data_IF_779225737823
#
_entry.id   IF_779225737823
#
_cell.length_a   1.000
_cell.length_b   1.000
_cell.length_c   1.000
_cell.angle_alpha   90.00
_cell.angle_beta   90.00
_cell.angle_gamma   90.00
#
_symmetry.space_group_name_H-M   'P 1'
#
loop_
_entity.id
_entity.type
_entity.pdbx_description
1 polymer ?
#
# COMPACT_ATOMS: atom_id res chain seq x y z
N UNK A 1 -7.90 10.49 -12.25
CA UNK A 1 -7.36 11.63 -12.51
C UNK A 1 -6.72 12.26 -11.05
N UNK A 2 -4.98 12.16 -10.71
CA UNK A 2 -4.55 12.38 -9.58
C UNK A 2 -4.37 13.83 -9.38
N UNK A 3 -4.69 14.18 -8.21
CA UNK A 3 -4.61 15.81 -7.94
C UNK A 3 -3.45 15.83 -7.84
N UNK A 4 -2.85 16.99 -8.27
CA UNK A 4 -1.49 17.79 -7.81
C UNK A 4 -1.58 18.39 -6.62
N UNK A 5 -0.50 17.83 -5.60
CA UNK A 5 -0.32 18.33 -4.22
C UNK A 5 0.45 19.34 -4.51
N UNK A 6 0.45 21.21 -3.83
CA UNK A 6 1.07 21.95 -3.54
C UNK A 6 0.87 22.21 -2.04
N UNK A 7 1.60 23.16 -1.31
CA UNK A 7 1.44 23.40 -0.38
C UNK A 7 0.73 23.85 0.40
N UNK A 8 -0.23 24.98 -0.60
CA UNK A 8 -2.18 25.33 -0.06
C UNK A 8 -2.44 24.66 0.03
N UNK A 9 -2.79 23.41 -0.67
CA UNK A 9 -3.67 22.31 -0.92
C UNK A 9 -3.02 20.52 0.13
N UNK A 10 -2.15 20.63 0.70
CA UNK A 10 -1.57 19.56 0.96
C UNK A 10 -2.48 19.22 2.19
N UNK A 11 -2.79 19.87 2.97
CA UNK A 11 -3.60 20.21 4.33
C UNK A 11 -4.55 19.52 4.12
N UNK A 12 -5.20 20.01 3.15
CA UNK A 12 -6.71 19.78 2.80
C UNK A 12 -6.74 18.36 1.71
N UNK A 13 -5.67 17.85 1.24
CA UNK A 13 -5.52 16.67 1.15
C UNK A 13 -5.28 15.68 1.90
N UNK A 14 -4.36 15.90 3.02
CA UNK A 14 -3.87 14.90 4.17
C UNK A 14 -5.48 14.77 4.96
N UNK A 15 -6.32 15.56 5.29
CA UNK A 15 -7.74 15.85 6.14
C UNK A 15 -9.11 15.30 5.31
N UNK A 16 -8.96 15.43 4.22
CA UNK A 16 -9.56 15.24 3.35
C UNK A 16 -10.13 13.90 3.21
N UNK A 17 -11.13 13.08 3.59
CA UNK A 17 -11.16 11.62 3.57
C UNK A 17 -10.65 11.26 4.31
N UNK A 18 -10.38 11.10 5.88
CA UNK A 18 -9.56 10.38 6.71
C UNK A 18 -9.47 8.29 6.41
N UNK A 19 -10.62 8.30 6.13
CA UNK A 19 -10.78 7.09 6.01
C UNK A 19 -10.22 6.04 4.50
N UNK A 20 -9.67 7.24 3.46
CA UNK A 20 -9.18 6.53 2.56
C UNK A 20 -7.94 6.70 2.25
N UNK A 21 -6.61 6.03 2.39
CA UNK A 21 -5.51 6.11 2.06
C UNK A 21 -5.15 6.70 1.31
N UNK A 22 -4.18 7.57 1.30
CA UNK A 22 -3.46 8.63 0.28
C UNK A 22 -2.31 8.40 -0.46
N UNK A 23 -1.87 7.85 -1.93
CA UNK A 23 -0.55 8.04 -2.19
C UNK A 23 0.10 9.00 -3.04
N UNK A 24 1.01 9.72 -2.71
CA UNK A 24 1.68 10.72 -3.37
C UNK A 24 2.76 10.23 -4.06
N UNK A 25 2.97 10.58 -5.63
CA UNK A 25 4.47 10.31 -5.78
C UNK A 25 5.01 11.78 -6.18
N UNK A 26 6.29 11.40 -5.59
CA UNK A 26 7.58 12.42 -5.12
C UNK A 26 8.22 12.29 -6.86
N UNK A 27 8.50 13.24 -7.40
CA UNK A 27 8.88 13.39 -8.35
C UNK A 27 10.21 14.73 -8.87
N UNK A 28 11.05 14.36 -9.74
CA UNK A 28 11.30 15.48 -9.99
C UNK A 28 10.79 16.15 -11.51
N UNK A 29 9.83 15.37 -12.52
CA UNK A 29 9.65 15.88 -13.70
C UNK A 29 7.78 16.82 -12.49
N UNK A 30 8.23 17.66 -13.71
CA UNK A 30 7.26 19.16 -13.65
C UNK A 30 5.59 18.80 -13.70
N UNK A 31 4.78 17.56 -14.66
CA UNK A 31 3.99 17.04 -14.96
C UNK A 31 4.11 15.78 -14.47
N UNK A 32 2.76 15.34 -14.45
CA UNK A 32 2.56 13.85 -13.62
C UNK A 32 2.90 12.64 -14.49
N UNK A 33 3.26 11.61 -14.41
CA UNK A 33 3.81 11.02 -15.19
C UNK A 33 2.80 10.26 -15.78
N UNK A 34 2.66 10.04 -16.72
CA UNK A 34 1.69 8.55 -17.56
C UNK A 34 1.51 7.43 -16.99
N UNK A 35 2.14 6.73 -16.10
CA UNK A 35 2.17 5.67 -15.39
C UNK A 35 1.22 6.07 -14.19
N UNK A 36 1.35 7.28 -13.99
CA UNK A 36 0.56 7.94 -12.79
C UNK A 36 -0.56 7.99 -12.83
N UNK A 37 -1.30 8.92 -14.14
CA UNK A 37 -2.20 9.07 -14.72
C UNK A 37 -3.45 7.95 -14.76
N UNK A 38 -2.38 6.97 -15.41
CA UNK A 38 -2.85 5.28 -15.39
C UNK A 38 -3.36 4.90 -14.39
N UNK A 39 -3.13 5.01 -13.29
CA UNK A 39 -2.97 4.05 -11.97
C UNK A 39 -3.93 5.35 -11.05
N UNK A 40 -4.16 6.50 -11.07
CA UNK A 40 -5.13 7.71 -11.10
C UNK A 40 -6.69 6.85 -11.66
N UNK A 41 -6.40 6.69 -12.55
CA UNK A 41 -7.67 6.24 -13.75
C UNK A 41 -8.65 5.22 -13.19
N UNK A 42 -7.88 4.04 -13.25
CA UNK A 42 -8.01 3.18 -12.36
C UNK A 42 -9.23 3.13 -11.46
N UNK A 43 -10.36 2.25 -11.86
CA UNK A 43 -11.82 2.27 -11.18
C UNK A 43 -11.89 2.42 -9.63
N UNK A 44 -11.21 0.92 -9.39
CA UNK A 44 -10.93 0.47 -8.46
C UNK A 44 -10.27 1.68 -7.33
N UNK A 45 -9.26 1.97 -7.40
CA UNK A 45 -8.37 2.97 -6.70
C UNK A 45 -9.07 4.17 -6.99
N UNK A 46 -9.97 4.54 -7.32
CA UNK A 46 -10.40 6.09 -7.40
C UNK A 46 -11.49 5.92 -6.29
N UNK A 47 -12.02 4.72 -6.08
CA UNK A 47 -13.06 4.00 -5.05
C UNK A 47 -12.44 4.58 -3.54
N UNK A 48 -11.35 3.76 -3.21
CA UNK A 48 -10.81 2.70 -2.45
C UNK A 48 -9.32 3.74 -2.20
N UNK A 49 -8.97 4.73 -2.57
CA UNK A 49 -7.57 5.90 -2.53
C UNK A 49 -7.78 7.29 -3.23
N UNK A 50 -6.98 7.61 -2.93
CA UNK A 50 -7.00 9.50 -2.94
C UNK A 50 -4.95 9.05 -3.67
N UNK A 51 -4.85 10.04 -5.52
CA UNK A 51 -3.51 9.90 -5.89
C UNK A 51 -3.33 11.23 -5.49
N UNK A 52 -2.11 11.63 -5.22
CA UNK A 52 -1.73 12.86 -5.15
C UNK A 52 0.09 13.36 -6.09
N UNK A 53 -0.01 13.69 -6.83
CA UNK A 53 1.42 13.91 -7.21
C UNK A 53 2.21 15.53 -6.88
N UNK A 54 3.47 15.07 -6.63
CA UNK A 54 4.00 16.08 -5.87
C UNK A 54 5.48 16.19 -6.60
N UNK A 55 5.71 17.80 -7.28
CA UNK A 55 6.87 18.22 -7.67
C UNK A 55 7.71 18.25 -6.91
N UNK A 56 9.46 18.27 -7.05
CA UNK A 56 10.78 18.27 -6.25
C UNK A 56 10.41 20.20 -6.15
N UNK A 57 9.61 20.77 -6.75
CA UNK A 57 9.64 22.38 -6.23
C UNK A 57 8.87 22.53 -5.17
N UNK A 58 8.26 21.81 -4.42
CA UNK A 58 7.49 21.85 -3.35
C UNK A 58 8.65 21.15 -2.30
N UNK A 59 9.24 22.14 -1.82
CA UNK A 59 10.53 21.28 -0.83
C UNK A 59 9.81 21.50 0.18
N UNK A 60 8.92 21.90 1.13
CA UNK A 60 7.89 21.86 2.01
C UNK A 60 7.19 21.12 2.12
N UNK A 61 6.89 20.12 1.02
CA UNK A 61 6.21 19.10 1.38
C UNK A 61 7.61 18.08 1.58
N UNK A 62 8.46 17.76 0.65
CA UNK A 62 9.35 17.02 0.35
C UNK A 62 9.91 16.73 1.77
N UNK A 63 10.31 18.21 2.42
CA UNK A 63 10.97 18.18 4.08
C UNK A 63 9.80 17.56 5.14
N UNK A 64 8.51 17.72 4.76
CA UNK A 64 7.33 17.06 5.24
C UNK A 64 7.14 15.56 5.66
N UNK A 65 7.78 14.96 4.30
CA UNK A 65 7.78 13.49 4.06
C UNK A 65 8.85 13.09 4.41
N UNK A 66 10.13 13.98 4.71
CA UNK A 66 11.28 13.16 4.64
C UNK A 66 12.20 12.36 3.58
N UNK A 67 11.74 12.95 2.50
CA UNK A 67 12.39 12.32 1.23
C UNK A 67 13.19 12.96 0.57
N UNK A 68 14.21 11.70 0.19
CA UNK A 68 16.01 12.14 0.18
C UNK A 68 16.26 11.93 -1.27
N UNK A 69 15.17 10.35 -1.74
CA UNK A 69 15.13 9.73 -3.27
C UNK A 69 14.29 10.53 -4.06
N UNK A 70 14.74 10.65 -5.65
CA UNK A 70 12.94 10.72 -6.39
C UNK A 70 13.59 9.31 -7.54
N UNK A 71 12.54 9.42 -8.77
CA UNK A 71 11.64 8.77 -7.75
C UNK A 71 10.80 8.29 -6.72
N UNK A 72 9.90 8.71 -5.42
CA UNK A 72 9.56 7.86 -4.15
C UNK A 72 8.16 7.76 -4.22
N UNK A 73 7.68 6.75 -3.86
CA UNK A 73 6.17 7.12 -3.54
C UNK A 73 6.03 6.42 -2.25
N UNK A 74 5.01 7.37 -1.76
CA UNK A 74 4.86 7.58 -0.19
C UNK A 74 3.12 7.05 0.23
N UNK A 75 3.06 6.16 0.86
CA UNK A 75 1.58 5.94 1.28
C UNK A 75 1.58 6.75 2.43
N UNK A 76 -0.01 6.99 2.77
CA UNK A 76 -0.28 7.49 4.21
C UNK A 76 -1.53 6.97 4.47
N UNK A 77 -1.62 6.09 5.27
CA UNK A 77 -2.89 5.59 5.81
C UNK A 77 -3.58 6.05 6.99
N UNK A 78 -4.52 6.79 7.57
CA UNK A 78 -5.26 7.48 8.48
C UNK A 78 -5.12 9.29 8.56
N UNK A 79 -5.32 9.65 9.74
CA UNK A 79 -5.14 11.13 9.92
C UNK A 79 -3.98 11.21 10.06
N UNK A 80 -3.62 12.63 11.07
CA UNK A 80 -2.14 13.57 11.08
C UNK A 80 -1.15 12.28 11.66
N UNK A 81 -1.85 11.40 12.21
CA UNK A 81 -0.78 10.51 12.50
C UNK A 81 -0.71 8.72 11.71
N UNK A 82 -1.10 9.04 10.77
CA UNK A 82 -1.10 7.63 9.84
C UNK A 82 0.05 6.66 9.50
N UNK A 83 0.02 5.52 9.66
CA UNK A 83 1.19 4.56 8.89
C UNK A 83 1.75 5.02 7.41
N UNK A 84 2.69 5.62 7.51
CA UNK A 84 3.60 6.24 6.28
C UNK A 84 4.44 5.06 5.93
N UNK A 85 4.46 4.63 4.65
CA UNK A 85 4.72 3.27 3.89
C UNK A 85 5.31 4.05 2.69
N UNK A 86 6.72 4.00 2.60
CA UNK A 86 7.70 4.61 1.16
C UNK A 86 8.16 3.34 0.38
N UNK A 87 7.48 3.45 -0.93
CA UNK A 87 7.59 1.79 -1.71
C UNK A 87 9.26 2.05 -2.06
N UNK A 88 9.26 0.79 -2.28
CA UNK A 88 11.13 0.51 -2.60
C UNK A 88 11.13 -0.43 -3.60
N UNK A 89 10.20 -0.49 -4.18
CA UNK A 89 10.56 -1.41 -5.53
C UNK A 89 10.53 -0.51 -6.81
N UNK A 90 10.56 -1.10 -8.16
CA UNK A 90 10.37 -0.54 -9.55
C UNK A 90 9.74 0.45 -9.79
N UNK A 91 10.26 1.38 -9.73
CA UNK A 91 8.93 2.28 -10.64
C UNK A 91 8.11 1.87 -12.15
N UNK A 92 8.03 0.47 -12.61
CA UNK A 92 7.27 -0.09 -13.68
C UNK A 92 5.68 0.00 -12.94
N UNK A 93 4.70 0.36 -14.10
CA UNK A 93 3.54 0.41 -14.02
C UNK A 93 2.57 -1.04 -13.10
N UNK A 94 3.30 -2.34 -13.42
CA UNK A 94 3.06 -3.22 -12.63
C UNK A 94 3.18 -3.55 -11.44
N UNK A 95 4.65 -3.56 -10.98
CA UNK A 95 5.03 -3.42 -9.92
C UNK A 95 4.08 -2.53 -8.62
N UNK A 96 3.98 -1.13 -9.20
CA UNK A 96 3.22 -0.13 -8.63
C UNK A 96 1.47 -0.25 -8.57
N UNK A 97 1.24 -1.38 -9.54
CA UNK A 97 -0.48 -1.49 -9.18
C UNK A 97 -0.49 -2.69 -8.38
N UNK A 98 0.58 -3.84 -8.32
CA UNK A 98 0.51 -4.43 -7.69
C UNK A 98 0.63 -4.01 -6.00
N UNK A 99 1.91 -3.29 -5.63
CA UNK A 99 1.58 -2.29 -4.34
C UNK A 99 0.69 -1.88 -3.97
N UNK A 100 -0.29 -1.11 -4.66
CA UNK A 100 -0.91 -0.27 -4.32
C UNK A 100 -2.14 -1.04 -4.43
N UNK A 101 -2.55 -2.52 -5.04
CA UNK A 101 -3.51 -2.72 -5.36
C UNK A 101 -3.59 -3.56 -3.25
N UNK A 102 -2.34 -4.40 -2.88
CA UNK A 102 -2.26 -4.76 -1.58
C UNK A 102 -2.76 -3.84 -0.53
N UNK A 103 -2.51 -2.49 -0.68
CA UNK A 103 -2.16 -1.64 0.21
C UNK A 103 -4.00 -1.15 -0.18
N UNK A 104 -4.63 -0.62 -0.66
CA UNK A 104 -6.08 -1.15 -1.14
C UNK A 104 -7.13 -2.08 -0.58
N UNK A 105 -6.76 -3.51 -0.67
CA UNK A 105 -7.47 -4.53 0.17
C UNK A 105 -6.99 -4.51 1.33
N UNK A 106 -5.87 -4.31 1.92
CA UNK A 106 -5.78 -4.33 3.48
C UNK A 106 -6.47 -3.02 3.78
N UNK A 107 -7.32 -2.28 3.51
CA UNK A 107 -8.26 -1.36 3.71
C UNK A 107 -9.16 -2.06 4.69
N UNK A 108 -9.24 -3.17 4.59
CA UNK A 108 -10.69 -3.62 5.64
C UNK A 108 -9.79 -4.71 6.71
N UNK A 109 -8.81 -4.18 7.44
CA UNK A 109 -8.78 -4.76 8.63
C UNK A 109 -7.73 -3.63 9.41
N UNK A 110 -7.51 -2.94 10.35
CA UNK A 110 -6.94 -2.79 11.65
C UNK A 110 -6.20 -3.89 12.15
N UNK A 111 -4.64 -4.42 11.44
CA UNK A 111 -3.96 -5.26 11.88
C UNK A 111 -2.97 -5.51 10.74
N UNK A 112 -2.13 -4.93 10.33
CA UNK A 112 -0.63 -5.33 10.30
C UNK A 112 0.42 -4.37 10.75
N UNK A 113 0.54 -4.16 11.68
CA UNK A 113 1.59 -3.46 12.32
C UNK A 113 3.09 -4.48 11.66
N UNK A 114 3.44 -3.88 10.48
CA UNK A 114 5.31 -4.64 10.46
C UNK A 114 5.47 -4.98 8.91
N UNK A 115 5.63 -4.23 8.20
CA UNK A 115 7.06 -4.64 6.89
C UNK A 115 7.20 -3.61 6.34
N UNK A 116 8.40 -2.36 6.90
CA UNK A 116 9.05 -1.76 5.98
C UNK A 116 10.58 -2.04 6.49
N UNK A 117 10.73 -2.55 5.90
CA UNK A 117 12.74 -2.17 5.50
C UNK A 117 13.57 -3.21 5.56
N UNK A 118 13.83 -4.06 4.84
CA UNK A 118 14.34 -5.34 4.24
C UNK A 118 15.39 -5.39 5.25
N UNK A 119 16.27 -6.77 5.82
CA UNK A 119 17.06 -7.24 5.76
C UNK A 119 16.88 -8.37 5.35
N UNK A 120 17.79 -9.06 4.51
CA UNK A 120 18.15 -10.52 3.98
C UNK A 120 18.49 -11.27 5.54
N UNK A 121 17.66 -11.69 5.90
CA UNK A 121 17.83 -12.51 7.18
C UNK A 121 16.93 -13.54 6.99
N UNK A 122 16.99 -14.82 6.06
CA UNK A 122 15.99 -16.32 6.05
C UNK A 122 14.68 -16.36 6.68
N UNK A 123 14.13 -16.45 5.47
CA UNK A 123 12.52 -16.63 5.10
C UNK A 123 12.14 -18.06 5.98
N UNK A 124 13.26 -18.99 5.96
CA UNK A 124 13.37 -20.38 6.12
C UNK A 124 12.41 -19.96 8.26
N UNK A 125 13.31 -19.37 8.96
CA UNK A 125 12.61 -19.57 10.19
C UNK A 125 11.64 -19.09 10.74
N UNK A 126 10.76 -18.11 9.63
CA UNK A 126 9.75 -17.52 10.53
C UNK A 126 8.39 -18.37 10.03
N UNK A 127 8.34 -19.10 9.57
CA UNK A 127 7.75 -20.47 9.47
C UNK A 127 7.60 -21.92 8.87
N UNK A 128 7.68 -22.05 10.43
CA UNK A 128 8.54 -23.81 10.10
C UNK A 128 7.45 -24.73 9.71
N UNK A 129 6.33 -24.43 10.05
CA UNK A 129 5.05 -25.07 9.12
C UNK A 129 4.70 -25.14 7.70
N UNK A 130 5.63 -24.24 6.97
CA UNK A 130 5.38 -24.22 5.55
C UNK A 130 6.85 -25.33 4.86
N UNK A 131 6.87 -26.04 5.59
CA UNK A 131 8.06 -26.83 5.31
C UNK A 131 7.69 -28.18 5.79
N UNK A 132 7.01 -28.23 6.49
CA UNK A 132 5.94 -29.38 7.08
C UNK A 132 5.01 -29.93 5.81
N UNK A 133 5.36 -31.40 6.12
CA UNK A 133 4.28 -31.71 5.02
C UNK A 133 2.93 -32.24 5.73
N UNK A 134 2.09 -31.55 4.42
CA UNK A 134 0.69 -31.53 5.30
C UNK A 134 0.13 -32.58 5.18
N UNK A 135 -0.87 -33.92 6.03
CA UNK A 135 -0.86 -35.06 5.91
C UNK A 135 -2.33 -35.07 4.68
N UNK A 136 -2.46 -35.89 3.76
CA UNK A 136 -3.37 -35.81 3.40
C UNK A 136 -4.76 -35.95 3.69
N UNK A 137 -6.11 -34.67 3.05
CA UNK A 137 -6.89 -34.81 3.76
C UNK A 137 -7.72 -36.16 3.47
N UNK A 138 -7.81 -37.10 4.26
CA UNK A 138 -8.80 -38.40 4.01
C UNK A 138 -10.20 -37.94 4.39
N UNK A 139 -10.76 -38.71 3.84
CA UNK A 139 -12.38 -38.91 4.33
C UNK A 139 -13.11 -38.86 5.55
N UNK A 140 -12.08 -39.89 6.41
CA UNK A 140 -12.40 -39.77 7.78
C UNK A 140 -11.42 -38.60 8.83
N UNK A 141 -10.37 -38.24 8.21
CA UNK A 141 -10.26 -36.28 8.61
C UNK A 141 -10.55 -35.84 8.65
N UNK A 142 -11.92 -35.50 7.36
CA UNK A 142 -12.34 -34.20 7.01
C UNK A 142 -13.85 -33.67 7.98
N UNK A 143 -13.61 -35.09 8.66
CA UNK A 143 -14.97 -34.91 9.62
C UNK A 143 -14.76 -34.50 11.19
N UNK A 144 -13.24 -34.61 11.07
CA UNK A 144 -12.80 -34.22 12.52
C UNK A 144 -12.20 -32.82 12.23
N UNK A 145 -12.08 -32.36 11.14
CA UNK A 145 -11.28 -30.77 10.57
C UNK A 145 -12.10 -30.01 10.40
N UNK A 146 -13.20 -30.24 9.91
CA UNK A 146 -14.79 -29.51 9.93
C UNK A 146 -15.70 -29.75 10.58
N UNK A 147 -15.34 -30.00 12.37
CA UNK A 147 -15.68 -30.48 13.72
C UNK A 147 -17.60 -29.84 13.48
N UNK A 148 -18.07 -30.55 13.09
CA UNK A 148 -19.72 -30.59 14.54
C UNK A 148 -20.54 -28.83 14.26
N UNK A 149 -20.29 -28.43 13.63
CA UNK A 149 -21.22 -27.23 13.71
C UNK A 149 -21.49 -26.35 12.33
N UNK A 150 -22.83 -26.21 12.14
CA UNK A 150 -23.55 -25.62 11.19
C UNK A 150 -23.09 -24.60 11.01
N UNK A 151 -22.27 -24.58 9.51
CA UNK A 151 -21.63 -23.14 8.92
C UNK A 151 -20.43 -23.55 8.69
N UNK A 152 -20.59 -23.50 7.19
CA UNK A 152 -19.05 -23.70 6.57
C UNK A 152 -18.32 -24.61 5.90
N UNK A 153 -18.25 -25.42 5.47
CA UNK A 153 -17.61 -26.36 4.19
C UNK A 153 -18.24 -25.07 3.38
#
# INVERSE_FOLDING_TARGET
MGTKVTKDNVDDFLTKDHSKPKVLLFSKSKSTPSIWKALSSETVFKRTMKFGFVSEEEKDIVQRFKITKFPSVVMQRGGQAAVKETYKGDMNFLALKEWVNLHSESGMGDKVAGAAGGKEESVEESKPWLVQEVPELTVKSSNDVCFKGEGLC
#
